data_IF_378968905709
#
_entry.id   IF_378968905709
#
_cell.length_a   1.000
_cell.length_b   1.000
_cell.length_c   1.000
_cell.angle_alpha   90.00
_cell.angle_beta   90.00
_cell.angle_gamma   90.00
#
_symmetry.space_group_name_H-M   'P 1'
#
loop_
_entity.id
_entity.type
_entity.pdbx_description
1 polymer ?
#
# COMPACT_ATOMS: atom_id res chain seq x y z
N UNK A 1 -31.38 1.15 -7.60
CA UNK A 1 -30.61 2.10 -7.31
C UNK A 1 -28.94 1.95 -8.02
N UNK A 2 -28.36 2.40 -8.97
CA UNK A 2 -27.45 2.41 -9.54
C UNK A 2 -26.18 2.41 -8.55
N UNK A 3 -24.85 2.00 -8.44
CA UNK A 3 -23.73 1.54 -7.57
C UNK A 3 -23.24 3.31 -8.09
N UNK A 4 -22.83 3.97 -7.09
CA UNK A 4 -22.35 5.30 -6.83
C UNK A 4 -21.01 5.03 -7.30
N UNK A 5 -19.94 5.51 -7.94
CA UNK A 5 -18.52 5.72 -8.37
C UNK A 5 -17.89 5.92 -7.49
N UNK A 6 -16.95 5.50 -6.46
CA UNK A 6 -16.06 6.04 -5.62
C UNK A 6 -14.76 5.85 -5.76
N UNK A 7 -13.76 7.02 -5.51
CA UNK A 7 -13.04 7.87 -5.74
C UNK A 7 -11.95 6.54 -4.37
N UNK A 8 -10.30 6.57 -4.71
CA UNK A 8 -9.71 5.66 -3.68
C UNK A 8 -8.39 6.53 -4.57
N UNK A 9 -7.68 6.55 -3.00
CA UNK A 9 -6.12 7.66 -3.37
C UNK A 9 -5.24 6.50 -2.80
N UNK A 10 -3.92 6.38 -3.83
CA UNK A 10 -2.96 4.79 -3.97
C UNK A 10 -2.17 6.28 -3.54
N UNK A 11 -1.03 6.22 -2.38
CA UNK A 11 0.23 6.45 -2.20
C UNK A 11 1.13 5.10 -2.79
N UNK A 12 2.18 5.63 -3.39
CA UNK A 12 2.94 4.57 -3.82
C UNK A 12 4.42 5.05 -2.79
N UNK A 13 4.66 4.46 -2.31
CA UNK A 13 6.19 4.60 -1.56
C UNK A 13 7.73 3.80 -2.21
N UNK A 14 7.11 3.30 -3.28
CA UNK A 14 8.61 2.10 -3.63
C UNK A 14 8.39 0.91 -3.11
N UNK A 15 8.99 0.22 -2.81
CA UNK A 15 9.25 -1.53 -2.61
C UNK A 15 8.95 -2.13 -3.67
N UNK A 16 8.80 -3.41 -3.50
CA UNK A 16 8.67 -4.90 -4.19
C UNK A 16 7.98 -4.67 -5.47
N UNK A 17 6.84 -3.91 -5.24
CA UNK A 17 5.97 -3.51 -6.15
C UNK A 17 5.89 -2.79 -7.47
N UNK A 18 6.98 -2.04 -7.32
CA UNK A 18 7.78 -0.76 -8.40
C UNK A 18 9.20 -1.32 -8.64
N UNK A 19 9.58 -2.70 -8.36
CA UNK A 19 11.03 -3.19 -8.92
C UNK A 19 10.50 -4.09 -9.70
N UNK A 20 11.33 -3.22 -11.03
CA UNK A 20 11.29 -3.54 -12.26
C UNK A 20 12.66 -4.43 -12.72
N UNK A 21 12.50 -5.78 -13.09
CA UNK A 21 13.69 -6.11 -13.19
C UNK A 21 14.41 -5.96 -14.89
N UNK A 22 15.65 -5.84 -14.71
CA UNK A 22 16.12 -5.27 -15.71
C UNK A 22 17.19 -6.36 -16.14
N UNK A 23 16.59 -6.81 -17.41
CA UNK A 23 17.04 -8.45 -17.82
C UNK A 23 18.43 -7.97 -18.30
N UNK A 24 19.28 -6.96 -18.66
CA UNK A 24 20.96 -6.86 -19.50
C UNK A 24 21.55 -7.14 -18.04
N UNK A 25 20.98 -6.68 -16.77
CA UNK A 25 22.14 -6.05 -15.79
C UNK A 25 21.72 -6.96 -14.56
N UNK A 26 21.06 -7.61 -14.68
CA UNK A 26 20.30 -8.28 -13.35
C UNK A 26 19.77 -7.60 -12.12
N UNK A 27 19.59 -6.12 -12.38
CA UNK A 27 19.38 -5.36 -11.21
C UNK A 27 17.50 -4.93 -11.33
N UNK A 28 17.34 -4.62 -9.86
CA UNK A 28 15.43 -4.22 -9.62
C UNK A 28 16.05 -2.74 -9.81
N UNK A 29 14.57 -2.23 -11.04
CA UNK A 29 15.44 -0.64 -10.72
C UNK A 29 13.59 -0.49 -10.38
N UNK A 30 13.42 0.99 -9.29
CA UNK A 30 12.13 1.40 -9.52
C UNK A 30 11.53 2.52 -10.82
N UNK A 31 11.26 2.15 -11.64
CA UNK A 31 11.18 3.06 -12.55
C UNK A 31 9.76 4.24 -12.36
N UNK A 32 9.00 3.75 -11.37
CA UNK A 32 7.80 4.74 -10.99
C UNK A 32 6.70 4.18 -12.46
N UNK A 33 5.44 4.49 -11.70
CA UNK A 33 4.02 3.85 -12.14
C UNK A 33 4.29 3.18 -12.83
N UNK A 34 4.57 2.05 -12.75
CA UNK A 34 4.29 0.63 -12.94
C UNK A 34 3.25 -0.08 -12.60
N UNK A 35 2.26 0.07 -10.94
CA UNK A 35 1.27 -0.15 -10.92
C UNK A 35 0.21 -0.01 -11.55
N UNK A 36 0.02 1.11 -12.30
CA UNK A 36 -1.29 1.22 -13.26
C UNK A 36 -1.17 0.24 -14.70
N UNK A 37 -0.06 -0.05 -15.00
CA UNK A 37 0.23 -0.86 -16.49
C UNK A 37 0.44 -2.31 -15.79
N UNK A 38 0.74 -2.56 -14.65
CA UNK A 38 0.57 -3.67 -14.41
C UNK A 38 -0.42 -4.66 -13.30
N UNK A 39 -1.23 -3.82 -12.99
CA UNK A 39 -2.36 -4.64 -11.83
C UNK A 39 -3.18 -3.67 -11.95
N UNK A 40 -3.39 -2.63 -12.22
CA UNK A 40 -4.99 -1.72 -12.60
C UNK A 40 -5.55 -1.69 -13.77
N UNK A 41 -4.96 -1.36 -15.15
CA UNK A 41 -5.33 -2.14 -16.27
C UNK A 41 -5.77 -3.67 -16.68
N UNK A 42 -5.32 -4.46 -15.52
CA UNK A 42 -5.87 -5.80 -15.68
C UNK A 42 -7.11 -5.65 -14.71
N UNK A 43 -7.54 -5.11 -13.56
CA UNK A 43 -8.79 -4.81 -13.07
C UNK A 43 -9.77 -4.56 -13.89
N UNK A 44 -10.49 -4.81 -13.90
CA UNK A 44 -12.38 -4.14 -14.02
C UNK A 44 -12.96 -3.54 -12.73
N UNK A 45 -12.79 -2.29 -12.73
CA UNK A 45 -13.50 -1.43 -11.61
C UNK A 45 -14.80 -0.46 -11.98
N UNK A 46 -15.45 -1.05 -12.43
CA UNK A 46 -16.99 -0.53 -13.14
C UNK A 46 -17.43 0.66 -12.05
N UNK A 47 -17.01 0.77 -10.73
CA UNK A 47 -17.54 1.57 -9.82
C UNK A 47 -16.17 2.35 -8.91
N UNK A 48 -14.96 1.81 -9.15
CA UNK A 48 -13.77 2.49 -8.56
C UNK A 48 -13.24 3.45 -9.37
N UNK A 49 -13.02 4.36 -9.14
CA UNK A 49 -11.59 5.37 -10.04
C UNK A 49 -10.92 5.26 -8.65
N UNK A 50 -10.07 5.62 -9.30
CA UNK A 50 -8.40 5.28 -8.80
C UNK A 50 -7.17 6.42 -9.39
N UNK A 51 -7.05 6.93 -8.21
CA UNK A 51 -6.36 8.40 -8.36
C UNK A 51 -4.59 7.83 -7.68
N UNK A 52 -3.51 7.57 -8.44
CA UNK A 52 -2.23 7.27 -8.11
C UNK A 52 -1.29 8.57 -7.63
N UNK A 53 -1.05 8.47 -6.60
CA UNK A 53 -0.27 9.59 -6.00
C UNK A 53 1.64 9.13 -5.77
N UNK A 54 2.33 9.14 -6.60
CA UNK A 54 3.30 8.90 -6.88
C UNK A 54 4.00 9.67 -5.21
N UNK A 55 4.70 9.15 -4.47
CA UNK A 55 5.14 9.77 -2.96
C UNK A 55 7.24 9.86 -2.71
N UNK A 56 7.46 8.25 -3.33
CA UNK A 56 8.89 7.70 -2.70
C UNK A 56 8.83 6.67 -3.78
N UNK A 57 10.16 6.22 -3.92
CA UNK A 57 10.34 4.86 -4.10
C UNK A 57 11.85 4.22 -4.01
N UNK A 58 11.93 3.85 -2.74
CA UNK A 58 12.67 3.67 -1.84
C UNK A 58 12.44 2.39 -1.33
N UNK A 59 13.19 1.69 -0.85
CA UNK A 59 13.68 0.30 -0.22
C UNK A 59 13.14 0.58 1.26
N UNK A 60 12.00 -0.49 2.08
CA UNK A 60 11.38 0.01 2.99
C UNK A 60 12.83 -0.44 4.24
N UNK A 61 13.57 -0.93 3.64
CA UNK A 61 14.71 -0.96 4.81
C UNK A 61 15.65 0.04 4.72
N UNK A 62 15.39 0.58 3.81
CA UNK A 62 16.31 2.44 3.88
C UNK A 62 15.60 3.43 3.84
N UNK A 63 14.10 3.34 4.34
CA UNK A 63 13.87 4.36 4.99
C UNK A 63 13.66 4.57 6.67
N UNK A 64 13.91 6.18 6.65
CA UNK A 64 14.46 6.59 7.70
C UNK A 64 12.59 7.56 8.36
N UNK A 65 12.69 7.98 9.18
CA UNK A 65 11.80 8.56 10.20
C UNK A 65 11.31 9.84 9.44
N UNK A 66 12.62 10.56 8.56
CA UNK A 66 11.70 11.79 7.58
C UNK A 66 10.82 11.21 6.89
N UNK A 67 11.20 9.83 5.71
CA UNK A 67 10.61 9.06 5.30
C UNK A 67 9.03 9.19 5.59
N UNK A 68 9.10 8.68 6.73
CA UNK A 68 7.41 7.79 7.60
C UNK A 68 7.10 9.28 7.63
N UNK A 69 7.16 10.67 8.16
CA UNK A 69 6.60 11.86 8.41
C UNK A 69 6.31 12.30 7.09
N UNK A 70 6.88 12.11 5.77
CA UNK A 70 6.62 12.79 4.16
C UNK A 70 5.37 11.97 4.73
N UNK A 71 5.23 10.43 4.83
CA UNK A 71 4.40 9.61 4.02
C UNK A 71 2.79 10.16 5.14
N UNK A 72 2.93 10.01 6.71
CA UNK A 72 2.20 10.78 7.51
C UNK A 72 1.95 12.17 6.94
N UNK A 73 2.41 13.52 6.36
CA UNK A 73 2.24 14.65 5.94
C UNK A 73 1.47 14.76 4.07
N UNK A 74 1.80 13.60 4.06
CA UNK A 74 0.88 13.54 2.49
C UNK A 74 -0.78 12.11 2.76
N UNK A 75 -0.06 11.95 3.59
CA UNK A 75 -2.06 10.84 3.91
C UNK A 75 -2.95 12.16 4.44
N UNK A 76 -1.95 12.57 5.50
CA UNK A 76 -3.41 13.81 5.95
C UNK A 76 -3.35 15.28 4.68
N UNK A 77 -2.73 15.13 3.85
CA UNK A 77 -3.35 16.16 2.80
C UNK A 77 -4.36 15.18 2.39
N UNK A 78 -4.31 13.93 1.90
CA UNK A 78 -5.06 13.39 0.46
C UNK A 78 -6.36 12.77 1.40
N UNK A 79 -5.97 13.14 2.60
CA UNK A 79 -7.21 12.84 3.85
C UNK A 79 -8.59 13.47 3.71
N UNK A 80 -7.88 14.91 3.63
CA UNK A 80 -9.00 16.20 3.23
C UNK A 80 -10.00 15.75 1.72
N UNK A 81 -9.60 14.77 1.15
CA UNK A 81 -10.89 14.78 -0.59
C UNK A 81 -11.81 13.69 0.09
N UNK A 82 -11.86 13.01 1.65
CA UNK A 82 -12.73 12.62 2.33
C UNK A 82 -12.85 11.09 1.77
N UNK A 83 -11.63 10.72 0.80
CA UNK A 83 -11.82 9.01 -0.14
C UNK A 83 -10.87 8.47 0.87
N UNK A 84 -10.94 6.89 0.95
CA UNK A 84 -10.49 5.46 1.34
C UNK A 84 -8.52 6.14 0.47
N UNK A 85 -7.75 5.82 1.30
CA UNK A 85 -6.18 5.68 1.01
C UNK A 85 -5.93 4.27 0.80
N UNK A 86 -5.24 3.73 -0.29
CA UNK A 86 -4.30 2.70 0.05
C UNK A 86 -2.69 3.05 -0.13
N UNK A 87 -1.78 2.49 0.67
CA UNK A 87 -0.49 2.83 0.57
C UNK A 87 0.54 1.53 0.31
N UNK A 88 1.02 1.62 -0.81
CA UNK A 88 1.59 0.65 -1.58
C UNK A 88 3.33 1.14 -0.86
N UNK A 89 3.72 -0.27 0.24
CA UNK A 89 4.93 -0.12 0.70
C UNK A 89 5.59 -1.26 1.05
N UNK A 90 6.83 -1.27 1.11
CA UNK A 90 7.96 -2.23 0.69
C UNK A 90 7.60 -3.02 2.63
N UNK A 91 7.54 -4.36 2.26
CA UNK A 91 6.96 -5.13 3.71
C UNK A 91 8.22 -5.23 5.04
N UNK A 92 9.24 -5.00 4.68
CA UNK A 92 10.30 -4.93 6.32
C UNK A 92 10.01 -3.81 6.84
N UNK A 93 9.46 -2.60 6.81
CA UNK A 93 9.12 -1.61 7.46
C UNK A 93 7.69 -1.24 7.62
N UNK A 94 6.61 -1.85 6.62
CA UNK A 94 5.30 -1.35 6.74
C UNK A 94 4.89 -1.18 8.22
N UNK A 95 5.04 -2.49 8.65
CA UNK A 95 4.26 -1.71 10.15
C UNK A 95 4.80 -1.18 10.96
N UNK A 96 5.90 -0.84 11.06
CA UNK A 96 6.72 0.80 11.59
C UNK A 96 6.13 1.80 11.05
N UNK A 97 5.63 1.72 9.49
CA UNK A 97 5.80 3.55 9.51
C UNK A 97 4.12 3.39 9.39
N UNK A 98 3.20 2.48 9.23
CA UNK A 98 1.67 2.44 9.72
C UNK A 98 1.64 3.07 11.26
N UNK A 99 2.59 2.60 12.47
CA UNK A 99 2.36 2.63 13.62
C UNK A 99 3.04 4.44 13.46
N UNK A 100 3.86 4.69 12.84
CA UNK A 100 4.34 6.38 13.11
C UNK A 100 3.15 7.35 12.31
N UNK A 101 2.47 6.87 11.23
CA UNK A 101 1.72 7.45 10.97
C UNK A 101 0.00 7.57 12.34
N UNK A 102 -0.26 6.51 12.76
CA UNK A 102 -1.18 6.54 13.62
C UNK A 102 -0.42 7.66 15.00
N UNK A 103 0.63 7.50 15.52
CA UNK A 103 1.49 8.22 16.41
C UNK A 103 1.04 9.72 16.31
N UNK A 104 1.50 10.06 14.27
CA UNK A 104 1.39 11.81 14.41
C UNK A 104 0.01 12.28 14.15
N UNK A 105 -0.75 11.23 13.39
CA UNK A 105 -1.85 11.72 12.92
C UNK A 105 -3.15 11.50 13.32
N UNK A 106 -2.72 10.53 15.07
CA UNK A 106 -4.20 9.57 15.81
C UNK A 106 -5.04 8.94 14.45
N UNK A 107 -6.28 8.60 14.89
CA UNK A 107 -7.30 7.95 14.05
C UNK A 107 -7.73 9.21 12.81
N UNK A 108 -7.16 8.37 11.35
CA UNK A 108 -7.99 9.29 10.74
C UNK A 108 -9.24 9.40 10.43
N UNK A 109 -9.98 10.34 9.43
CA UNK A 109 -11.26 10.15 9.19
C UNK A 109 -11.80 9.56 8.33
N UNK A 110 -10.15 8.79 7.28
CA UNK A 110 -10.72 7.63 6.16
C UNK A 110 -10.10 6.34 6.69
N UNK A 111 -10.48 5.50 5.84
CA UNK A 111 -9.54 4.52 5.96
C UNK A 111 -8.92 4.46 5.60
N UNK A 112 -7.42 3.87 6.10
CA UNK A 112 -6.12 4.34 5.48
C UNK A 112 -5.55 2.56 5.65
N UNK A 113 -4.86 2.00 4.38
CA UNK A 113 -5.06 0.73 4.29
C UNK A 113 -3.72 0.66 3.60
N UNK A 114 -2.27 0.04 4.50
CA UNK A 114 -0.93 -0.48 4.25
C UNK A 114 -1.31 -1.54 3.42
N UNK A 115 -0.50 -1.89 2.26
CA UNK A 115 -0.42 -3.00 1.74
C UNK A 115 0.87 -3.26 0.93
N UNK A 116 1.81 -4.40 0.20
CA UNK A 116 2.59 -4.74 -0.69
C UNK A 116 3.08 -5.95 -1.20
N UNK A 117 3.90 -6.61 -1.21
CA UNK A 117 3.73 -8.05 -2.01
C UNK A 117 5.12 -8.40 -1.43
N UNK A 118 5.59 -9.43 -0.79
CA UNK A 118 6.34 -10.33 -0.79
C UNK A 118 7.61 -11.00 -1.93
N UNK A 119 6.75 -10.98 -2.72
CA UNK A 119 7.10 -11.62 -4.15
C UNK A 119 7.66 -10.19 -5.28
N UNK A 120 9.06 -9.68 -5.54
CA UNK A 120 8.37 -9.32 -6.83
C UNK A 120 7.10 -8.83 -7.38
N UNK A 121 7.21 -7.62 -8.35
CA UNK A 121 6.13 -7.12 -9.49
C UNK A 121 7.11 -7.98 -10.52
N UNK A 122 7.00 -8.96 -11.12
CA UNK A 122 7.55 -9.53 -12.34
C UNK A 122 7.86 -11.09 -12.45
N UNK A 123 7.88 -11.45 -11.39
CA UNK A 123 7.74 -12.82 -11.14
C UNK A 123 6.25 -13.47 -11.62
N UNK A 124 6.36 -14.59 -11.90
CA UNK A 124 4.64 -15.23 -12.23
C UNK A 124 3.78 -15.57 -10.86
N UNK A 125 4.57 -16.05 -9.84
CA UNK A 125 3.84 -16.03 -8.48
C UNK A 125 4.22 -15.01 -7.52
N UNK A 126 3.97 -13.76 -7.85
CA UNK A 126 3.97 -12.03 -7.36
C UNK A 126 2.40 -12.40 -7.08
N UNK A 127 2.44 -11.85 -5.53
CA UNK A 127 0.84 -11.55 -4.59
C UNK A 127 0.86 -10.12 -4.62
N UNK A 128 1.60 -9.48 -5.54
CA UNK A 128 1.41 -8.05 -5.53
C UNK A 128 -0.14 -7.84 -6.47
N UNK A 129 -0.71 -8.51 -6.63
CA UNK A 129 -2.11 -8.15 -7.61
C UNK A 129 -3.03 -8.76 -6.48
N UNK A 130 -2.98 -9.85 -5.83
CA UNK A 130 -3.77 -10.12 -4.32
C UNK A 130 -4.03 -9.26 -3.63
N UNK A 131 -2.31 -9.03 -3.04
CA UNK A 131 -2.26 -8.09 -1.78
C UNK A 131 -3.27 -6.36 -2.15
N UNK A 132 -2.98 -6.11 -3.49
CA UNK A 132 -3.70 -4.69 -4.03
C UNK A 132 -4.87 -5.10 -4.07
N UNK A 133 -5.62 -6.15 -4.42
CA UNK A 133 -7.13 -6.05 -5.00
C UNK A 133 -7.47 -6.37 -3.31
N UNK A 134 -7.44 -7.25 -2.64
CA UNK A 134 -7.68 -7.13 -0.80
C UNK A 134 -7.69 -6.04 -0.28
N UNK A 135 -6.61 -5.06 -0.66
CA UNK A 135 -6.46 -3.45 0.15
C UNK A 135 -7.49 -2.69 -0.48
N UNK A 136 -7.80 -2.03 -1.69
CA UNK A 136 -8.94 -1.56 -2.42
C UNK A 136 -9.97 -2.13 -1.69
N UNK A 137 -10.09 -3.28 -1.72
CA UNK A 137 -11.84 -3.52 -1.04
C UNK A 137 -11.95 -3.47 0.49
N UNK A 138 -10.91 -3.84 1.54
CA UNK A 138 -10.68 -3.49 2.28
C UNK A 138 -11.10 -1.83 2.76
N UNK A 139 -10.49 -0.85 1.81
CA UNK A 139 -10.10 -0.06 2.26
C UNK A 139 -11.83 0.82 1.85
N UNK A 140 -12.80 0.02 1.01
CA UNK A 140 -14.01 0.82 0.81
C UNK A 140 -14.68 0.35 1.77
N UNK A 141 -14.70 -1.02 2.69
CA UNK A 141 -15.61 -1.22 3.61
C UNK A 141 -14.96 -1.15 5.08
N UNK A 142 -13.75 -0.37 5.22
CA UNK A 142 -13.64 -0.42 6.60
C UNK A 142 -13.78 0.89 7.17
N UNK A 143 -13.97 0.81 8.65
CA UNK A 143 -14.27 1.88 9.07
C UNK A 143 -12.55 2.88 9.10
N UNK A 144 -13.10 4.50 9.38
CA UNK A 144 -11.62 5.39 9.64
C UNK A 144 -10.73 4.48 10.61
N UNK A 145 -9.58 4.36 10.46
CA UNK A 145 -8.34 3.84 10.65
C UNK A 145 -7.47 2.81 9.82
N UNK A 146 -6.69 2.91 10.54
CA UNK A 146 -4.84 2.31 10.22
C UNK A 146 -5.33 1.10 10.34
N UNK A 147 -4.95 0.52 8.94
CA UNK A 147 -5.24 -0.80 8.59
C UNK A 147 -3.76 -1.57 7.81
N UNK A 148 -3.07 -3.04 7.96
CA UNK A 148 -2.36 -3.52 7.09
C UNK A 148 -3.04 -4.96 6.64
N UNK A 149 -3.17 -4.38 5.32
CA UNK A 149 -4.16 -5.90 3.99
C UNK A 149 -2.87 -6.77 3.31
N UNK A 150 -3.10 -7.99 3.93
CA UNK A 150 -1.70 -8.39 3.39
C UNK A 150 -2.77 -10.07 3.33
N UNK A 151 -2.53 -11.05 2.23
CA UNK A 151 -2.76 -12.41 2.08
C UNK A 151 -3.72 -13.05 2.56
N UNK A 152 -4.95 -12.03 2.14
CA UNK A 152 -6.40 -12.58 2.63
C UNK A 152 -6.66 -11.94 4.17
N UNK A 153 -5.66 -11.57 4.68
CA UNK A 153 -6.40 -10.84 6.32
C UNK A 153 -6.02 -9.63 6.35
N UNK A 154 -7.00 -8.74 7.03
CA UNK A 154 -6.86 -7.35 7.57
C UNK A 154 -6.18 -7.01 8.90
N UNK A 155 -5.16 -6.53 9.64
CA UNK A 155 -4.95 -6.43 10.44
C UNK A 155 -5.38 -4.46 11.06
N UNK A 156 -5.79 -4.46 12.09
CA UNK A 156 -5.74 -2.91 12.75
C UNK A 156 -4.06 -2.88 13.39
N UNK A 157 -3.82 -1.43 13.39
CA UNK A 157 -2.90 -1.10 13.68
C UNK A 157 -3.04 -0.40 15.10
N UNK A 158 -2.81 -0.54 16.37
CA UNK A 158 -1.12 -0.92 16.37
C UNK A 158 -1.23 -2.62 16.77
N UNK A 159 -0.18 -3.22 16.62
CA UNK A 159 0.24 -4.27 16.89
C UNK A 159 0.39 -5.36 16.02
N UNK A 160 0.94 -5.26 15.09
CA UNK A 160 0.91 -5.94 13.86
C UNK A 160 2.32 -5.95 13.54
N UNK A 161 2.54 -7.01 12.88
CA UNK A 161 4.54 -7.26 12.30
C UNK A 161 3.98 -8.33 11.53
N UNK A 162 6.00 -8.24 10.54
CA UNK A 162 5.81 -8.72 9.51
C UNK A 162 6.74 -10.18 10.15
N UNK A 163 5.78 -11.67 10.01
CA UNK A 163 6.27 -13.03 10.38
C UNK A 163 7.01 -13.23 8.98
N UNK A 164 8.23 -13.13 9.24
CA UNK A 164 9.69 -13.85 8.62
C UNK A 164 9.70 -14.93 7.97
N UNK A 165 9.27 -16.20 9.21
CA UNK A 165 8.72 -17.04 8.68
C UNK A 165 8.05 -17.80 7.75
N UNK A 166 6.93 -17.48 8.19
CA UNK A 166 5.58 -17.73 7.46
C UNK A 166 5.48 -16.69 6.32
N UNK A 167 6.33 -15.75 5.94
CA UNK A 167 6.25 -14.31 4.78
C UNK A 167 5.17 -14.14 4.78
N UNK A 168 4.47 -13.65 5.74
CA UNK A 168 3.30 -12.33 5.78
C UNK A 168 3.18 -11.72 6.97
N UNK A 169 2.05 -11.53 7.05
CA UNK A 169 1.41 -10.45 8.54
C UNK A 169 1.37 -11.39 9.67
N UNK A 170 1.26 -10.92 10.86
CA UNK A 170 0.21 -11.52 12.12
C UNK A 170 0.04 -10.02 12.97
N UNK A 171 -0.76 -10.30 13.76
CA UNK A 171 -1.12 -9.67 15.81
C UNK A 171 -0.36 -10.17 16.58
N UNK A 172 0.14 -9.47 17.31
CA UNK A 172 1.16 -9.89 18.93
C UNK A 172 0.44 -9.18 20.14
#
# INVERSE_FOLDING_TARGET
MGNAIQDVVIITTGGTIEKTYNEFDGSLENRGTSIRNRILSKMRLPYTNIMVYPLLSKDSLYMTDADRSLIAATIKDQMQRGCPIVVLHGTDTMSVTAEHCLQVLGVPTVPVVFTGAMIPMGFEDSDAAQNVTEALLSAKLLKPGFYISFHNQVFTVPHVRKNREHGTFESF
#
